data_IF_664241863876
#
_entry.id   IF_664241863876
#
_cell.length_a   1.000
_cell.length_b   1.000
_cell.length_c   1.000
_cell.angle_alpha   90.00
_cell.angle_beta   90.00
_cell.angle_gamma   90.00
#
_symmetry.space_group_name_H-M   'P 1'
#
loop_
_entity.id
_entity.type
_entity.pdbx_description
1 polymer ?
#
# COMPACT_ATOMS: atom_id res chain seq x y z
N UNK A 1 16.30 23.26 -7.21
CA UNK A 1 15.63 22.85 -7.55
C UNK A 1 15.08 21.55 -7.38
N UNK A 2 14.14 21.49 -6.62
CA UNK A 2 12.85 20.33 -6.15
C UNK A 2 13.59 18.92 -5.49
N UNK A 3 13.90 18.92 -4.10
CA UNK A 3 12.89 18.29 -3.75
C UNK A 3 12.86 16.50 -3.35
N UNK A 4 13.07 15.88 -2.82
CA UNK A 4 13.79 14.31 -2.43
C UNK A 4 12.45 13.51 -2.53
N UNK A 5 12.96 12.28 -2.76
CA UNK A 5 11.74 10.86 -2.34
C UNK A 5 12.57 9.97 -2.45
N UNK A 6 13.28 9.88 -0.97
CA UNK A 6 14.07 8.51 -0.31
C UNK A 6 13.01 7.90 0.05
N UNK A 7 11.83 6.66 -0.90
CA UNK A 7 10.74 6.40 -0.68
C UNK A 7 10.66 5.31 0.22
N UNK A 8 10.43 6.05 1.32
CA UNK A 8 9.61 5.37 2.27
C UNK A 8 8.28 5.35 2.24
N UNK A 9 8.07 4.24 0.92
CA UNK A 9 6.63 3.68 0.53
C UNK A 9 5.66 3.52 2.39
N UNK A 10 5.08 4.46 2.46
CA UNK A 10 4.40 4.51 3.15
C UNK A 10 2.52 4.99 2.27
N UNK A 11 1.70 4.19 3.06
CA UNK A 11 0.13 4.07 1.94
C UNK A 11 -0.46 4.62 3.13
N UNK A 12 -1.74 4.83 2.84
CA UNK A 12 -3.27 5.51 3.75
C UNK A 12 -3.61 3.92 3.79
N UNK A 13 -3.47 3.76 5.25
CA UNK A 13 -4.58 2.67 5.13
C UNK A 13 -6.17 2.85 5.03
N UNK A 14 -6.99 2.93 4.12
CA UNK A 14 -8.40 3.02 3.75
C UNK A 14 -9.24 2.59 4.43
N UNK A 15 -8.95 2.25 6.22
CA UNK A 15 -9.45 1.65 6.82
C UNK A 15 -9.90 2.75 8.35
N UNK A 16 -8.96 3.44 8.57
CA UNK A 16 -8.35 4.40 9.51
C UNK A 16 -7.70 5.23 9.01
N UNK A 17 -7.51 5.75 7.88
CA UNK A 17 -7.02 7.27 7.31
C UNK A 17 -5.45 6.95 7.65
N UNK A 18 -4.89 6.48 8.41
CA UNK A 18 -3.59 6.50 8.91
C UNK A 18 -2.55 5.68 8.13
N UNK A 19 -1.17 6.52 8.37
CA UNK A 19 -0.08 6.00 7.50
C UNK A 19 0.58 5.03 7.81
N UNK A 20 0.30 3.75 7.32
CA UNK A 20 0.99 2.47 7.53
C UNK A 20 2.12 2.45 6.44
N UNK A 21 3.36 2.03 7.16
CA UNK A 21 4.57 1.53 6.38
C UNK A 21 4.54 0.46 5.95
N UNK A 22 4.81 -0.13 4.65
CA UNK A 22 4.76 -1.52 3.91
C UNK A 22 5.99 -2.07 3.84
N UNK A 23 6.60 -2.36 4.44
CA UNK A 23 7.95 -3.39 4.56
C UNK A 23 8.41 -4.27 3.24
N UNK A 24 6.94 -4.50 2.79
CA UNK A 24 7.23 -5.84 1.60
C UNK A 24 6.40 -5.60 0.92
N UNK A 25 6.33 -4.85 -0.39
CA UNK A 25 5.58 -4.34 -1.07
C UNK A 25 5.51 -5.66 -2.36
N UNK A 26 5.97 -6.93 -2.20
CA UNK A 26 5.61 -7.91 -3.14
C UNK A 26 4.79 -9.18 -2.36
N UNK A 27 4.35 -9.13 -1.66
CA UNK A 27 3.68 -9.82 -0.62
C UNK A 27 2.13 -9.36 -0.86
N UNK A 28 1.49 -9.76 -1.77
CA UNK A 28 0.44 -10.03 -2.23
C UNK A 28 -0.92 -10.42 -0.50
N UNK A 29 -0.02 -11.03 0.19
CA UNK A 29 -0.73 -11.59 1.56
C UNK A 29 -1.61 -10.45 1.83
N UNK A 30 -3.02 -10.84 2.59
CA UNK A 30 -3.02 -9.44 3.42
C UNK A 30 -2.77 -9.42 4.70
N UNK A 31 -2.41 -8.25 5.40
CA UNK A 31 -1.60 -8.14 6.36
C UNK A 31 -2.23 -7.55 7.62
N UNK A 32 -2.18 -7.21 8.32
CA UNK A 32 -3.13 -6.40 10.06
C UNK A 32 -2.33 -5.24 9.90
N UNK A 33 -3.23 -3.93 9.76
CA UNK A 33 -2.89 -2.63 10.22
C UNK A 33 -2.26 -2.42 11.85
N UNK A 34 -1.26 -1.82 11.42
CA UNK A 34 -0.60 -2.01 13.51
C UNK A 34 -1.22 -0.94 14.09
N UNK A 35 -2.64 -0.27 13.25
CA UNK A 35 -3.05 1.02 13.97
C UNK A 35 -4.86 0.51 14.24
N UNK A 36 -5.50 -0.05 13.53
CA UNK A 36 -6.85 -0.62 14.27
C UNK A 36 -6.93 -1.56 13.54
N UNK A 37 -5.74 -2.64 13.32
CA UNK A 37 -6.35 -3.98 13.07
C UNK A 37 -6.84 -4.81 11.85
N UNK A 38 -7.23 -4.06 11.41
CA UNK A 38 -8.22 -3.91 10.02
C UNK A 38 -7.04 -4.89 9.17
N UNK A 39 -7.55 -6.04 8.24
CA UNK A 39 -6.70 -6.96 7.07
C UNK A 39 -7.17 -6.22 6.14
N UNK A 40 -5.84 -6.05 5.67
CA UNK A 40 -5.68 -5.13 4.58
C UNK A 40 -5.25 -6.20 3.80
N UNK A 41 -4.85 -6.24 2.36
CA UNK A 41 -4.09 -6.74 0.99
C UNK A 41 -4.13 -5.56 0.21
N UNK A 42 -2.62 -5.99 0.37
CA UNK A 42 -1.70 -5.19 -1.28
C UNK A 42 -2.24 -5.85 -2.74
N UNK A 43 -3.41 -5.03 -3.37
CA UNK A 43 -3.55 -5.37 -4.50
C UNK A 43 -2.64 -4.65 -5.74
N UNK A 44 -1.74 -5.20 -6.35
CA UNK A 44 -1.47 -4.47 -7.67
C UNK A 44 -2.05 -4.71 -9.25
N UNK A 45 -2.69 -3.45 -9.61
CA UNK A 45 -3.13 -3.75 -10.39
C UNK A 45 -2.05 -3.53 -12.05
N UNK A 46 -1.79 -5.02 -12.45
CA UNK A 46 -0.81 -5.05 -13.47
C UNK A 46 -2.05 -4.11 -14.91
N UNK A 47 -2.42 -3.13 -14.60
CA UNK A 47 -3.02 -2.43 -16.22
C UNK A 47 -2.13 -2.51 -17.11
N UNK A 48 -1.76 -3.46 -18.09
CA UNK A 48 -1.11 -3.63 -19.14
C UNK A 48 -0.92 -2.30 -20.18
N UNK A 49 -1.31 -1.43 -19.73
CA UNK A 49 -0.98 0.27 -20.63
C UNK A 49 0.16 0.99 -19.39
N UNK A 50 1.43 1.07 -20.30
CA UNK A 50 2.66 1.92 -20.40
C UNK A 50 3.35 1.48 -18.95
N UNK A 51 3.23 0.14 -18.31
CA UNK A 51 3.98 0.02 -17.45
C UNK A 51 4.30 0.71 -15.77
N UNK A 52 3.45 1.61 -16.10
CA UNK A 52 2.39 1.97 -14.28
C UNK A 52 2.25 1.11 -13.25
N UNK A 53 3.06 0.70 -12.34
CA UNK A 53 2.28 -0.84 -11.49
C UNK A 53 1.97 0.40 -10.41
N UNK A 54 0.51 0.10 -10.65
CA UNK A 54 -0.22 1.28 -9.40
C UNK A 54 -0.70 -0.35 -8.11
N UNK A 55 -0.09 0.39 -6.75
CA UNK A 55 -0.18 -0.25 -5.87
C UNK A 55 -1.37 -0.05 -4.70
N UNK A 56 -2.68 -0.56 -4.31
CA UNK A 56 -3.56 -0.05 -3.79
C UNK A 56 -4.03 -1.08 -2.51
N UNK A 57 -3.99 -0.46 -1.54
CA UNK A 57 -4.69 -1.22 -0.38
C UNK A 57 -6.14 -1.52 -0.43
N UNK A 58 -6.48 -2.53 0.07
CA UNK A 58 -8.06 -3.16 -0.34
C UNK A 58 -8.03 -3.79 1.37
N UNK A 59 -9.22 -3.52 1.70
CA UNK A 59 -9.76 -4.10 2.83
C UNK A 59 -10.28 -5.23 2.90
N UNK A 60 -9.73 -6.56 3.72
CA UNK A 60 -10.48 -7.75 3.36
C UNK A 60 -11.46 -7.77 4.66
N UNK A 61 -12.63 -8.20 4.15
CA UNK A 61 -13.73 -8.00 5.34
C UNK A 61 -14.53 -9.39 5.18
#
# INVERSE_FOLDING_TARGET
>A
MNEGNKGDKSMTCPACDRYVTIEDWNDDEPFNCPHCHTLLKLVTDEGGYCGASEQSLEIQI
#
